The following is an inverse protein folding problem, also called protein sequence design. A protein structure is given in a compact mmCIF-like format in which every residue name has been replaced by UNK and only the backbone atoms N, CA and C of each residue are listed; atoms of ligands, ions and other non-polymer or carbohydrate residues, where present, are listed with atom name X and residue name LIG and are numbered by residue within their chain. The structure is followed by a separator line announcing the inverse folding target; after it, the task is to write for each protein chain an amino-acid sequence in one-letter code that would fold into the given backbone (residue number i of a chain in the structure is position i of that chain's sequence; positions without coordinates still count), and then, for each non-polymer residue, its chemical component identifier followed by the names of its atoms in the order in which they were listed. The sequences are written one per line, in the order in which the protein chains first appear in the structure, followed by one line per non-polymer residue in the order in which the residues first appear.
data_IF_385204207952
#
_entry.id   IF_385204207952
#
_cell.length_a   1.000
_cell.length_b   1.000
_cell.length_c   1.000
_cell.angle_alpha   90.00
_cell.angle_beta   90.00
_cell.angle_gamma   90.00
#
_symmetry.space_group_name_H-M   'P 1'
#
loop_
_entity.id
_entity.type
_entity.pdbx_description
1 polymer ?
#
# COMPACT_ATOMS: atom_id res chain seq x y z
N UNK A 1 67.11 -36.87 -12.18
CA UNK A 1 66.51 -36.14 -11.60
C UNK A 1 65.75 -34.86 -11.82
N UNK A 2 64.26 -35.26 -12.38
CA UNK A 2 63.28 -34.46 -12.38
C UNK A 2 62.74 -33.23 -11.66
N UNK A 3 62.84 -31.51 -12.17
CA UNK A 3 62.22 -30.66 -10.97
C UNK A 3 61.10 -30.96 -10.69
N UNK A 4 60.56 -30.90 -9.19
CA UNK A 4 58.99 -31.03 -8.46
C UNK A 4 58.67 -30.04 -9.07
N UNK A 5 57.42 -30.16 -9.48
CA UNK A 5 56.19 -28.85 -9.59
C UNK A 5 55.97 -28.19 -8.51
N UNK A 6 56.08 -26.87 -9.50
CA UNK A 6 55.39 -25.85 -8.43
C UNK A 6 53.88 -26.04 -8.05
N UNK A 7 53.80 -25.35 -6.83
CA UNK A 7 52.04 -25.44 -6.22
C UNK A 7 51.29 -24.87 -7.31
N UNK A 8 50.03 -25.87 -7.20
CA UNK A 8 49.18 -24.53 -8.27
C UNK A 8 48.76 -23.76 -7.43
N UNK A 9 47.94 -22.46 -7.46
CA UNK A 9 47.43 -21.16 -6.54
C UNK A 9 46.34 -21.92 -5.97
N UNK A 10 46.14 -21.60 -4.81
CA UNK A 10 45.13 -21.78 -3.96
C UNK A 10 43.66 -20.71 -4.29
N UNK A 11 42.42 -21.88 -4.57
CA UNK A 11 41.29 -20.86 -4.77
C UNK A 11 41.27 -19.74 -4.22
N UNK A 12 40.92 -18.78 -5.17
CA UNK A 12 40.25 -17.47 -4.54
C UNK A 12 39.17 -17.28 -3.92
N UNK A 13 38.93 -17.86 -2.82
CA UNK A 13 37.46 -17.54 -2.07
C UNK A 13 36.82 -16.29 -3.01
N UNK A 14 35.53 -16.96 -3.59
CA UNK A 14 34.51 -16.00 -3.83
C UNK A 14 34.14 -14.99 -2.97
N UNK A 15 34.36 -13.94 -2.90
CA UNK A 15 34.47 -12.76 -1.95
C UNK A 15 32.76 -12.97 -1.69
N UNK A 16 32.07 -13.31 -0.92
CA UNK A 16 30.50 -13.69 -0.22
C UNK A 16 30.38 -11.66 -0.33
N UNK A 17 29.65 -11.60 -1.23
CA UNK A 17 28.75 -10.16 -1.23
C UNK A 17 28.12 -10.05 0.35
N UNK A 18 28.68 -10.26 0.94
CA UNK A 18 28.06 -9.36 2.02
C UNK A 18 27.04 -8.38 1.99
N UNK A 19 25.67 -8.64 1.05
CA UNK A 19 25.00 -8.20 1.56
C UNK A 19 24.99 -7.33 2.72
N UNK A 20 24.87 -6.07 2.95
CA UNK A 20 24.97 -5.16 4.30
C UNK A 20 23.29 -5.05 4.72
N UNK A 21 22.88 -5.89 5.52
CA UNK A 21 21.48 -6.54 5.93
C UNK A 21 21.22 -5.35 6.48
N UNK A 22 22.23 -4.84 7.82
CA UNK A 22 21.65 -3.91 8.22
C UNK A 22 21.76 -2.65 7.18
N UNK A 23 22.05 -1.96 6.59
CA UNK A 23 22.00 -1.03 5.62
C UNK A 23 20.85 -1.09 5.14
N UNK A 24 20.41 -2.96 4.75
CA UNK A 24 18.70 -2.63 3.92
C UNK A 24 17.52 -2.48 5.24
N UNK A 25 17.89 -3.25 6.26
CA UNK A 25 16.88 -2.56 7.49
C UNK A 25 16.65 -1.33 7.99
N UNK A 26 17.59 -0.26 7.64
CA UNK A 26 17.97 1.05 8.00
C UNK A 26 17.27 2.05 6.74
N UNK A 27 17.09 1.46 5.70
CA UNK A 27 16.56 2.14 4.44
C UNK A 27 14.81 2.39 5.11
N UNK A 28 14.62 3.40 4.79
CA UNK A 28 12.85 4.21 4.69
C UNK A 28 12.29 3.30 3.23
N UNK A 29 10.92 3.09 4.35
CA UNK A 29 10.53 2.02 3.22
C UNK A 29 10.33 2.83 1.94
N UNK A 30 9.90 2.56 0.71
CA UNK A 30 9.53 2.84 -0.87
C UNK A 30 8.23 4.21 -0.84
N UNK A 31 7.16 4.05 0.23
CA UNK A 31 6.17 4.40 0.15
C UNK A 31 5.97 5.32 1.10
N UNK A 32 7.03 5.49 1.65
CA UNK A 32 6.94 6.63 3.33
C UNK A 32 6.84 8.11 2.58
N UNK A 33 7.78 8.62 1.37
CA UNK A 33 7.32 10.16 1.15
C UNK A 33 5.92 9.73 0.47
N UNK A 34 5.23 9.26 -0.44
CA UNK A 34 3.76 9.08 -0.33
C UNK A 34 2.96 9.16 0.96
N UNK A 35 3.27 8.45 2.11
CA UNK A 35 2.36 8.64 3.29
C UNK A 35 3.00 10.42 4.13
N UNK A 36 4.00 10.68 4.20
CA UNK A 36 3.99 12.28 4.30
C UNK A 36 3.38 13.25 3.67
N UNK A 37 3.63 13.00 2.27
CA UNK A 37 2.43 14.30 1.78
C UNK A 37 0.94 13.79 2.00
N UNK A 38 0.60 12.56 2.13
CA UNK A 38 -0.95 11.86 2.31
C UNK A 38 -1.05 12.47 3.63
N UNK A 39 -0.09 12.27 4.79
CA UNK A 39 -0.75 13.24 5.91
C UNK A 39 -0.81 14.33 6.04
N UNK A 40 0.35 15.13 5.35
CA UNK A 40 0.64 15.86 5.44
C UNK A 40 -1.19 16.87 4.40
N UNK A 41 -1.57 16.39 3.68
CA UNK A 41 -3.01 16.30 3.06
C UNK A 41 -4.10 16.16 3.59
N UNK A 42 -3.40 15.07 4.83
CA UNK A 42 -5.13 15.03 5.65
C UNK A 42 -5.05 16.10 6.69
N UNK A 43 -4.64 16.70 7.30
CA UNK A 43 -4.36 17.04 8.42
C UNK A 43 -5.19 18.36 7.99
N UNK A 44 -5.16 19.48 6.49
CA UNK A 44 -5.53 20.23 6.26
C UNK A 44 -6.34 20.39 4.90
N UNK A 45 -7.38 18.91 5.70
CA UNK A 45 -8.04 18.87 4.14
C UNK A 45 -9.72 18.73 4.31
N UNK A 46 -9.87 19.90 2.89
CA UNK A 46 -11.34 20.83 3.20
C UNK A 46 -12.06 20.06 2.02
N UNK A 47 -13.13 19.02 2.23
CA UNK A 47 -14.27 17.94 1.57
C UNK A 47 -14.75 19.14 0.46
N UNK A 48 -14.74 20.43 0.86
CA UNK A 48 -15.88 21.02 -0.45
C UNK A 48 -14.94 21.60 -1.53
N UNK A 49 -12.87 21.49 -1.11
CA UNK A 49 -12.09 21.78 -1.97
C UNK A 49 -11.14 20.00 -2.56
N UNK A 50 -12.16 18.77 -2.06
CA UNK A 50 -11.50 17.97 -1.68
C UNK A 50 -11.15 17.33 -3.42
N UNK A 51 -11.05 17.41 -4.65
CA UNK A 51 -10.65 17.14 -5.71
C UNK A 51 -9.51 17.74 -6.15
N UNK A 52 -9.47 19.00 -5.75
CA UNK A 52 -8.66 20.35 -6.07
C UNK A 52 -7.35 19.81 -5.28
N UNK A 53 -7.22 19.42 -4.24
CA UNK A 53 -6.31 19.17 -3.21
C UNK A 53 -5.84 17.81 -3.67
N UNK A 54 -6.60 16.97 -3.71
CA UNK A 54 -6.03 15.66 -3.72
C UNK A 54 -5.50 15.40 -5.37
N UNK A 55 -5.70 16.31 -6.79
CA UNK A 55 -5.06 15.85 -7.74
C UNK A 55 -3.53 16.22 -7.58
N UNK A 56 -3.15 16.77 -6.90
CA UNK A 56 -1.37 17.76 -7.36
C UNK A 56 -0.38 15.80 -6.71
N UNK A 57 -1.31 15.14 -5.25
CA UNK A 57 -0.64 14.30 -5.07
C UNK A 57 -0.97 12.65 -6.11
N UNK A 58 -2.17 12.64 -6.50
CA UNK A 58 -2.80 11.71 -7.22
C UNK A 58 -1.94 11.80 -8.63
N UNK A 59 -1.51 13.03 -8.94
CA UNK A 59 -0.82 13.35 -10.23
C UNK A 59 1.07 13.08 -10.33
N UNK A 60 1.39 13.29 -9.30
CA UNK A 60 2.65 13.77 -8.32
C UNK A 60 2.99 11.98 -8.52
N UNK A 61 2.15 10.87 -8.02
CA UNK A 61 2.78 9.51 -7.58
C UNK A 61 1.89 8.85 -8.70
N UNK A 62 1.07 9.36 -9.54
CA UNK A 62 0.67 8.32 -10.78
C UNK A 62 -0.45 7.35 -10.00
N UNK A 63 -1.40 7.83 -8.85
CA UNK A 63 -2.08 6.75 -8.53
C UNK A 63 -3.56 6.29 -8.85
N UNK A 64 -3.48 5.26 -8.82
CA UNK A 64 -4.34 4.27 -9.32
C UNK A 64 -5.79 4.59 -8.69
N UNK A 65 -7.04 4.83 -8.84
CA UNK A 65 -8.13 4.93 -8.22
C UNK A 65 -9.15 3.57 -7.96
N UNK A 66 -9.17 3.25 -6.86
CA UNK A 66 -9.71 2.47 -6.45
C UNK A 66 -10.79 2.15 -5.80
N UNK A 67 -12.57 1.24 -6.21
CA UNK A 67 -13.46 1.28 -5.40
C UNK A 67 -13.82 0.02 -4.62
N UNK A 68 -13.68 -0.86 -4.00
CA UNK A 68 -14.41 -2.19 -3.50
C UNK A 68 -15.76 -2.21 -4.29
N UNK A 69 -15.82 -3.41 -5.28
CA UNK A 69 -17.08 -3.36 -5.66
C UNK A 69 -17.66 -4.43 -5.23
N UNK A 70 -17.14 -5.97 -4.82
CA UNK A 70 -17.48 -6.65 -3.87
C UNK A 70 -17.26 -6.54 -2.65
N UNK A 71 -17.69 -6.28 -1.25
CA UNK A 71 -16.51 -6.66 -0.23
C UNK A 71 -16.78 -8.00 0.08
N UNK A 72 -17.46 -9.07 -0.68
CA UNK A 72 -18.62 -10.07 0.49
C UNK A 72 -18.41 -11.38 -0.59
N UNK A 73 -17.11 -10.75 -1.89
CA UNK A 73 -17.17 -12.07 -2.30
C UNK A 73 -16.03 -13.04 -1.78
N UNK A 74 -16.25 -14.36 -2.77
CA UNK A 74 -16.05 -15.60 -2.29
C UNK A 74 -15.58 -16.30 -3.39
N UNK A 75 -14.03 -16.58 -3.60
CA UNK A 75 -13.42 -17.38 -4.38
C UNK A 75 -12.74 -18.83 -3.79
N UNK A 76 -13.19 -20.11 -4.33
CA UNK A 76 -12.75 -20.89 -3.74
C UNK A 76 -13.16 -21.35 -2.16
N UNK A 77 -13.62 -20.86 -1.77
CA UNK A 77 -14.26 -20.86 -0.59
C UNK A 77 -13.58 -19.78 0.78
N UNK A 78 -12.93 -19.18 0.17
CA UNK A 78 -12.03 -17.96 0.99
C UNK A 78 -12.95 -16.63 0.84
N UNK A 79 -13.16 -15.73 1.57
CA UNK A 79 -13.37 -14.09 1.24
C UNK A 79 -12.08 -13.34 0.36
N UNK A 80 -13.05 -12.70 -0.81
CA UNK A 80 -11.87 -12.59 -1.22
C UNK A 80 -12.41 -11.24 -2.29
N UNK A 81 -12.32 -9.91 -1.45
CA UNK A 81 -13.52 -8.65 -1.77
C UNK A 81 -12.37 -8.60 -3.21
N UNK A 82 -13.88 -7.68 -4.34
CA UNK A 82 -13.25 -7.13 -5.57
C UNK A 82 -12.89 -5.66 -5.46
N UNK A 83 -12.08 -5.43 -6.06
CA UNK A 83 -11.52 -3.74 -6.72
C UNK A 83 -11.70 -3.71 -7.68
N UNK A 84 -12.19 -2.35 -8.48
CA UNK A 84 -12.29 -2.11 -9.32
C UNK A 84 -11.20 -0.67 -9.34
N UNK A 85 -10.85 -0.54 -10.82
CA UNK A 85 -10.34 1.27 -10.81
C UNK A 85 -11.32 1.76 -11.60
N UNK A 86 -11.34 2.76 -11.14
CA UNK A 86 -12.49 4.35 -11.36
C UNK A 86 -12.05 5.59 -11.81
N UNK A 87 -11.96 6.32 -12.69
CA UNK A 87 -11.95 7.56 -13.39
C UNK A 87 -11.72 8.24 -12.59
N UNK A 88 -13.18 8.18 -11.60
CA UNK A 88 -13.63 9.20 -10.85
C UNK A 88 -13.36 10.01 -9.43
N UNK A 89 -12.41 10.69 -9.21
CA UNK A 89 -12.18 10.95 -7.46
C UNK A 89 -13.28 10.74 -6.87
N UNK A 90 -14.30 11.08 -7.12
CA UNK A 90 -15.74 10.78 -6.08
C UNK A 90 -16.37 9.51 -5.92
N UNK A 91 -15.48 8.66 -6.68
CA UNK A 91 -16.09 7.24 -6.28
C UNK A 91 -14.82 6.07 -5.83
N UNK A 92 -13.57 6.85 -6.06
CA UNK A 92 -12.24 6.33 -5.71
C UNK A 92 -12.06 6.20 -4.07
N UNK A 93 -12.73 5.27 -3.18
CA UNK A 93 -12.68 4.69 -1.54
C UNK A 93 -11.36 4.39 -1.13
N UNK A 94 -10.25 4.44 -2.24
CA UNK A 94 -8.93 3.69 -1.91
C UNK A 94 -8.29 4.68 -3.29
N UNK A 95 -7.14 4.50 -2.55
CA UNK A 95 -5.97 5.00 -3.91
C UNK A 95 -4.34 3.77 -3.89
N UNK A 96 -4.06 3.38 -4.93
CA UNK A 96 -2.94 2.60 -4.89
C UNK A 96 -1.86 3.25 -5.60
N UNK A 97 -0.28 2.84 -5.26
CA UNK A 97 0.82 3.60 -5.58
C UNK A 97 1.87 2.18 -5.85
N UNK A 98 1.87 2.32 -7.11
CA UNK A 98 2.69 1.52 -7.93
C UNK A 98 4.32 1.36 -7.32
N UNK A 99 4.71 0.22 -6.50
CA UNK A 99 5.93 0.11 -5.61
C UNK A 99 6.94 -0.13 -7.06
N UNK A 100 8.01 1.02 -6.92
CA UNK A 100 9.34 0.91 -8.10
C UNK A 100 10.21 -0.28 -7.34
N UNK A 101 10.37 -0.74 -8.69
CA UNK A 101 10.90 -2.14 -8.92
C UNK A 101 10.19 -3.69 -8.66
N UNK A 102 9.20 -3.32 -8.14
CA UNK A 102 8.14 -4.10 -7.86
C UNK A 102 6.94 -4.75 -8.89
N UNK A 103 6.87 -4.97 -9.78
CA UNK A 103 5.79 -4.99 -11.02
C UNK A 103 4.40 -5.58 -10.15
N UNK A 104 2.81 -4.93 -10.70
CA UNK A 104 2.02 -5.79 -10.06
C UNK A 104 1.99 -5.45 -8.74
N UNK A 105 2.92 -4.76 -8.33
CA UNK A 105 2.78 -4.47 -6.41
C UNK A 105 2.34 -3.18 -6.05
N UNK A 106 1.29 -2.96 -4.56
CA UNK A 106 0.76 -1.49 -4.84
C UNK A 106 0.64 -1.21 -3.19
N UNK A 107 1.28 -0.16 -2.84
CA UNK A 107 1.08 0.27 -1.86
C UNK A 107 -0.41 1.22 -1.66
N UNK A 108 -1.12 0.70 -1.03
CA UNK A 108 -2.76 1.08 -1.02
C UNK A 108 -3.08 1.92 0.28
N UNK A 109 -3.81 3.38 -0.04
CA UNK A 109 -4.29 3.55 1.06
C UNK A 109 -6.01 4.09 1.37
N UNK A 110 -6.49 4.61 2.15
CA UNK A 110 -7.97 5.38 1.99
C UNK A 110 -7.82 6.40 1.24
N UNK A 111 -9.06 6.82 0.43
CA UNK A 111 -8.95 8.18 0.44
C UNK A 111 -9.36 9.04 1.38
N UNK A 112 -8.92 10.55 1.03
CA UNK A 112 -9.37 11.31 2.37
C UNK A 112 -10.84 12.27 2.30
N UNK A 113 -11.06 11.46 0.55
CA UNK A 113 -12.65 12.43 0.30
C UNK A 113 -13.73 11.76 1.54
N UNK A 114 -13.76 10.67 2.03
CA UNK A 114 -14.83 10.01 2.80
C UNK A 114 -14.26 9.91 4.03
N UNK A 115 -14.68 10.44 4.85
CA UNK A 115 -15.04 9.71 6.15
C UNK A 115 -15.33 8.65 6.45
N UNK A 116 -14.78 7.85 7.94
CA UNK A 116 -14.59 6.27 8.14
C UNK A 116 -15.93 5.89 8.68
N UNK A 117 -16.50 5.90 8.01
CA UNK A 117 -18.40 5.79 8.74
C UNK A 117 -18.65 3.93 8.84
N UNK A 118 -19.66 3.40 9.03
CA UNK A 118 -20.05 2.16 9.22
C UNK A 118 -20.41 1.67 7.74
N UNK A 119 -20.95 2.30 7.20
CA UNK A 119 -21.38 2.12 5.39
C UNK A 119 -19.76 1.84 4.68
N UNK A 120 -18.62 2.74 5.19
CA UNK A 120 -17.16 2.14 4.50
C UNK A 120 -17.11 1.42 5.40
N UNK A 121 -16.87 0.95 6.63
CA UNK A 121 -16.50 -0.43 7.26
C UNK A 121 -17.20 -1.59 7.14
N UNK A 122 -18.17 -1.75 6.56
CA UNK A 122 -18.95 -2.75 6.60
C UNK A 122 -19.20 -3.33 5.54
N UNK A 123 -19.19 -2.50 4.66
CA UNK A 123 -19.40 -2.80 3.14
C UNK A 123 -18.79 -1.98 2.43
N UNK A 124 -17.42 -1.26 2.32
CA UNK A 124 -16.89 -0.19 1.36
C UNK A 124 -15.55 -0.83 1.26
N UNK A 125 -15.43 -2.36 1.86
CA UNK A 125 -13.99 -3.15 1.97
C UNK A 125 -13.35 -2.58 2.64
N UNK A 126 -13.28 -1.44 3.60
CA UNK A 126 -12.42 -1.11 4.83
C UNK A 126 -12.02 -2.20 5.96
N UNK A 127 -12.66 -3.21 6.47
CA UNK A 127 -12.40 -3.61 7.29
C UNK A 127 -11.88 -5.16 6.76
N UNK A 128 -11.85 -5.36 5.44
CA UNK A 128 -10.39 -6.61 4.53
C UNK A 128 -9.44 -5.87 4.28
N UNK A 129 -9.26 -4.58 3.94
CA UNK A 129 -8.24 -4.20 3.39
C UNK A 129 -7.24 -3.13 5.03
N UNK A 130 -7.69 -2.39 6.06
CA UNK A 130 -7.53 -2.27 7.33
C UNK A 130 -7.44 -2.82 8.32
N UNK A 131 -6.52 -3.25 9.21
CA UNK A 131 -6.71 -3.03 10.54
C UNK A 131 -6.85 -2.06 11.47
N UNK A 132 -8.00 -1.77 12.15
CA UNK A 132 -8.58 -0.61 12.55
C UNK A 132 -9.23 -0.98 14.21
N UNK A 133 -9.53 0.34 14.73
CA UNK A 133 -10.16 0.18 16.27
C UNK A 133 -11.35 0.79 15.83
N UNK A 134 -12.59 0.19 14.74
CA UNK A 134 -13.58 0.44 14.64
C UNK A 134 -14.33 0.28 15.61
N UNK A 135 -14.89 1.53 16.11
CA UNK A 135 -16.41 1.50 17.09
C UNK A 135 -17.81 1.66 16.00
N UNK A 136 -18.69 0.53 16.07
CA UNK A 136 -19.75 0.39 15.77
C UNK A 136 -20.23 1.61 15.70
N UNK A 137 -21.15 2.52 14.98
CA UNK A 137 -21.77 3.61 15.32
C UNK A 137 -20.97 5.12 14.87
N UNK A 138 -19.87 4.78 15.09
CA UNK A 138 -19.21 6.03 15.12
C UNK A 138 -18.79 6.71 13.58
N UNK A 139 -18.20 7.52 13.67
CA UNK A 139 -17.53 8.58 11.75
C UNK A 139 -16.15 8.97 12.47
N UNK A 140 -15.26 8.17 11.55
CA UNK A 140 -13.64 9.45 11.83
C UNK A 140 -13.53 9.90 10.78
N UNK A 141 -13.80 11.54 10.70
CA UNK A 141 -13.14 12.24 9.84
C UNK A 141 -11.75 12.40 9.75
N UNK A 142 -11.15 11.96 10.41
CA UNK A 142 -9.74 12.02 10.62
C UNK A 142 -8.71 10.52 10.45
N UNK A 143 -8.65 9.86 9.43
CA UNK A 143 -7.52 8.82 9.54
C UNK A 143 -6.58 8.90 9.63
N UNK A 144 -5.51 8.44 10.39
CA UNK A 144 -4.01 8.30 9.72
C UNK A 144 -3.48 6.70 9.68
N UNK A 145 -2.64 6.64 8.30
CA UNK A 145 -2.45 5.59 7.58
C UNK A 145 -1.12 5.27 8.73
N UNK A 146 -0.73 4.57 9.56
CA UNK A 146 0.38 3.69 9.87
C UNK A 146 0.74 2.89 9.57
N UNK A 147 0.27 2.22 8.65
CA UNK A 147 0.99 1.57 6.85
C UNK A 147 -0.03 1.15 6.17
N UNK A 148 -0.05 0.85 4.85
CA UNK A 148 -0.32 0.85 3.44
C UNK A 148 -0.81 -0.24 3.59
N UNK A 149 -1.99 -0.66 3.32
CA UNK A 149 -2.04 -2.17 2.56
C UNK A 149 -1.43 -2.71 1.27
N UNK A 150 -1.07 -3.64 1.19
CA UNK A 150 0.21 -4.44 0.51
C UNK A 150 -1.21 -4.63 -0.68
N UNK A 151 -1.35 -4.95 -1.93
CA UNK A 151 -2.00 -4.97 -3.06
C UNK A 151 -1.07 -5.60 -4.23
N UNK A 152 -1.82 -6.50 -4.80
CA UNK A 152 -1.38 -7.44 -6.11
C UNK A 152 -2.00 -7.36 -6.72
N UNK A 153 -1.57 -6.71 -8.06
CA UNK A 153 -2.53 -7.50 -9.68
C UNK A 153 -2.45 -8.28 -10.55
N UNK A 154 -2.75 -9.35 -10.09
CA UNK A 154 -2.58 -10.67 -10.90
C UNK A 154 -3.84 -10.99 -11.81
N UNK A 155 -3.78 -11.51 -13.50
CA UNK A 155 -4.72 -11.31 -14.71
C UNK A 155 -5.72 -10.56 -14.33
N UNK A 156 -5.47 -9.17 -13.87
CA UNK A 156 -6.24 -8.06 -13.80
C UNK A 156 -6.95 -7.83 -12.75
N UNK A 157 -7.06 -9.26 -11.86
CA UNK A 157 -7.67 -8.61 -10.17
C UNK A 157 -6.72 -8.17 -9.34
N UNK A 158 -7.16 -7.45 -8.57
CA UNK A 158 -6.30 -6.83 -7.54
C UNK A 158 -6.44 -7.48 -6.07
N UNK A 159 -5.64 -8.28 -5.30
CA UNK A 159 -5.64 -9.02 -4.18
C UNK A 159 -4.65 -8.58 -3.02
N UNK A 160 -5.48 -8.82 -1.61
CA UNK A 160 -4.91 -8.25 -0.81
C UNK A 160 -4.02 -9.17 -0.18
N UNK A 161 -2.60 -8.65 -0.73
CA UNK A 161 -1.81 -9.33 -0.04
C UNK A 161 -1.66 -8.97 1.56
N UNK A 162 -1.18 -7.98 2.12
CA UNK A 162 -1.55 -7.65 3.71
C UNK A 162 -2.23 -6.71 3.90
N UNK A 163 -3.20 -6.58 4.85
CA UNK A 163 -4.02 -5.82 5.00
C UNK A 163 -3.20 -4.47 6.02
N UNK A 164 -3.30 -3.02 5.64
CA UNK A 164 -3.26 -1.99 6.27
C UNK A 164 -3.45 -1.94 7.66
N UNK A 165 -2.66 -0.96 8.38
CA UNK A 165 -2.89 -0.23 9.62
C UNK A 165 -3.70 1.03 9.92
N UNK A 166 -4.28 1.25 10.44
CA UNK A 166 -5.18 2.84 10.27
C UNK A 166 -5.40 3.01 12.29
N UNK A 167 -4.94 4.21 12.54
CA UNK A 167 -5.48 4.82 13.43
C UNK A 167 -6.01 5.79 13.01
N UNK A 168 -7.64 5.53 14.27
CA UNK A 168 -8.88 6.47 13.84
C UNK A 168 -8.58 7.47 15.29
N UNK A 169 -8.86 8.83 14.96
CA UNK A 169 -8.62 10.21 16.02
C UNK A 169 -10.07 10.39 15.74
N UNK A 170 -10.68 10.32 17.55
CA UNK A 170 -11.78 11.00 17.48
C UNK A 170 -11.87 12.76 17.62
#
# INVERSE_FOLDING_TARGET
PAPAPEPEPEPEEEEDDDLDLDALLDSKPIWQDLLDDYHALCDNFDREKGAELCMPIITKYGLHLLVCSDHAAVENGKAMPKFEEVEDLSEATFWAYDIPGQPDDFAVVPSPMFPYDQKLHESGGMKETFAARYETGTTYDHVTVDMPALFSKRNDKWNIEQPGLLRLVE
#
